data_IF_948464837328
#
_entry.id   IF_948464837328
#
_cell.length_a   1.000
_cell.length_b   1.000
_cell.length_c   1.000
_cell.angle_alpha   90.00
_cell.angle_beta   90.00
_cell.angle_gamma   90.00
#
_symmetry.space_group_name_H-M   'P 1'
#
loop_
_entity.id
_entity.type
_entity.pdbx_description
1 polymer ?
#
# COMPACT_ATOMS: atom_id res chain seq x y z
N UNK A 1 9.89 -28.88 6.11
CA UNK A 1 10.26 -28.89 4.83
C UNK A 1 11.38 -29.55 4.51
N UNK A 2 11.07 -30.69 3.24
CA UNK A 2 12.42 -31.60 2.69
C UNK A 2 13.11 -30.88 1.91
N UNK A 3 13.95 -31.13 1.39
CA UNK A 3 14.80 -30.60 0.22
C UNK A 3 14.36 -30.02 -0.97
N UNK A 4 13.11 -31.14 -1.23
CA UNK A 4 12.62 -30.78 -2.85
C UNK A 4 11.07 -30.10 -2.54
N UNK A 5 10.65 -30.01 -1.04
CA UNK A 5 9.73 -28.68 -0.71
C UNK A 5 10.74 -26.93 -0.96
N UNK A 6 11.56 -27.24 -0.30
CA UNK A 6 12.74 -25.81 -0.02
C UNK A 6 13.09 -26.01 -1.69
N UNK A 7 13.18 -26.20 -2.64
CA UNK A 7 13.08 -26.03 -4.12
C UNK A 7 12.18 -25.68 -4.71
N UNK A 8 10.82 -26.46 -4.67
CA UNK A 8 9.61 -26.03 -4.92
C UNK A 8 9.01 -24.40 -4.56
N UNK A 9 9.64 -24.33 -3.45
CA UNK A 9 8.87 -23.11 -2.64
C UNK A 9 9.88 -21.78 -3.43
N UNK A 10 11.35 -22.05 -3.61
CA UNK A 10 12.27 -20.81 -4.05
C UNK A 10 11.84 -20.88 -5.60
N UNK A 11 11.32 -21.68 -6.48
CA UNK A 11 10.65 -22.02 -7.92
C UNK A 11 9.48 -20.96 -7.83
N UNK A 12 8.75 -20.87 -6.66
CA UNK A 12 7.55 -20.08 -6.71
C UNK A 12 7.83 -19.17 -6.49
N UNK A 13 8.69 -18.63 -5.41
CA UNK A 13 8.27 -17.13 -5.16
C UNK A 13 9.04 -16.30 -6.10
N UNK A 14 9.81 -16.19 -7.05
CA UNK A 14 9.86 -15.20 -7.85
C UNK A 14 8.52 -14.64 -8.22
N UNK A 15 7.33 -15.55 -9.02
CA UNK A 15 6.91 -15.16 -9.61
C UNK A 15 5.00 -14.47 -8.07
N UNK A 16 5.53 -14.93 -7.25
CA UNK A 16 4.62 -14.63 -6.14
C UNK A 16 5.39 -13.18 -5.80
N UNK A 17 6.41 -12.87 -5.32
CA UNK A 17 7.18 -11.53 -5.28
C UNK A 17 6.81 -10.48 -6.91
N UNK A 18 6.86 -10.85 -8.00
CA UNK A 18 6.39 -10.21 -9.06
C UNK A 18 5.12 -9.42 -8.62
N UNK A 19 4.11 -10.47 -8.88
CA UNK A 19 3.04 -10.32 -8.44
C UNK A 19 2.40 -9.28 -7.01
N UNK A 20 3.56 -9.66 -6.10
CA UNK A 20 3.27 -8.57 -5.45
C UNK A 20 3.69 -7.41 -5.34
N UNK A 21 4.61 -7.25 -5.95
CA UNK A 21 5.18 -5.53 -6.99
C UNK A 21 4.50 -5.07 -7.56
N UNK A 22 3.69 -5.85 -8.73
CA UNK A 22 2.62 -5.14 -9.15
C UNK A 22 1.35 -4.75 -8.07
N UNK A 23 0.57 -5.41 -7.24
CA UNK A 23 -0.40 -5.51 -6.41
C UNK A 23 0.41 -3.78 -5.73
N UNK A 24 1.89 -4.00 -5.05
CA UNK A 24 2.20 -2.59 -4.60
C UNK A 24 2.38 -1.25 -5.46
N UNK A 25 2.50 -1.20 -6.82
CA UNK A 25 2.46 -0.56 -8.02
C UNK A 25 0.70 -0.09 -7.93
N UNK A 26 -0.11 -0.97 -8.30
CA UNK A 26 -1.38 -0.68 -8.09
C UNK A 26 -1.97 0.17 -7.17
N UNK A 27 -1.83 -0.14 -6.05
CA UNK A 27 -2.13 0.32 -4.08
C UNK A 27 -1.68 1.87 -3.95
N UNK A 28 -0.16 1.77 -4.65
CA UNK A 28 0.41 3.19 -4.86
C UNK A 28 -0.40 4.18 -5.81
N UNK A 29 -0.72 4.00 -7.04
CA UNK A 29 -1.56 4.64 -7.98
C UNK A 29 -3.05 4.68 -7.23
N UNK A 30 -3.68 4.02 -6.48
CA UNK A 30 -5.08 4.11 -5.88
C UNK A 30 -4.61 5.41 -4.96
N UNK A 31 -3.67 4.99 -3.77
CA UNK A 31 -3.16 6.98 -3.09
C UNK A 31 -3.25 7.83 -4.00
N UNK A 32 -2.76 7.79 -5.02
CA UNK A 32 -2.38 9.11 -5.78
C UNK A 32 -3.91 9.58 -6.44
N UNK A 33 -4.47 8.99 -6.90
CA UNK A 33 -5.76 9.46 -7.42
C UNK A 33 -6.46 9.31 -5.98
N UNK A 34 -6.61 8.78 -4.72
CA UNK A 34 -8.10 9.54 -3.93
C UNK A 34 -6.93 11.01 -3.01
N UNK A 35 -5.82 10.74 -3.26
CA UNK A 35 -5.43 12.41 -2.54
C UNK A 35 -5.67 13.39 -3.97
N UNK A 36 -5.31 13.09 -4.95
CA UNK A 36 -6.33 14.17 -6.14
C UNK A 36 -7.47 14.49 -6.36
N UNK A 37 -8.48 13.27 -5.84
CA UNK A 37 -10.15 13.37 -5.93
C UNK A 37 -10.18 13.94 -4.56
N UNK A 38 -9.56 14.11 -3.12
CA UNK A 38 -9.75 14.75 -2.09
C UNK A 38 -9.50 16.34 -2.53
N UNK A 39 -8.00 16.80 -2.99
CA UNK A 39 -8.07 18.02 -3.26
C UNK A 39 -8.66 18.54 -4.06
N UNK A 40 -9.43 18.21 -5.47
CA UNK A 40 -10.77 18.08 -5.96
C UNK A 40 -11.69 19.12 -5.00
N UNK A 41 -12.00 17.75 -4.45
CA UNK A 41 -12.99 18.06 -3.74
C UNK A 41 -12.86 19.59 -2.46
N UNK A 42 -11.93 19.72 -2.44
CA UNK A 42 -11.59 20.89 -1.32
C UNK A 42 -11.34 21.94 -1.97
N UNK A 43 -10.60 22.14 -3.68
CA UNK A 43 -11.03 23.15 -3.96
C UNK A 43 -12.45 23.43 -4.89
N UNK A 44 -13.11 22.44 -4.92
CA UNK A 44 -14.50 22.91 -4.81
C UNK A 44 -15.14 23.47 -3.91
N UNK A 45 -15.13 23.38 -2.90
CA UNK A 45 -15.89 23.85 -2.01
C UNK A 45 -15.04 25.09 -1.38
N UNK A 46 -14.28 25.11 -1.55
CA UNK A 46 -13.70 26.51 -1.74
C UNK A 46 -14.15 27.23 -2.49
N UNK A 47 -13.90 27.05 -3.54
CA UNK A 47 -14.72 27.88 -4.95
C UNK A 47 -16.30 28.37 -4.96
N UNK A 48 -16.63 26.77 -4.14
CA UNK A 48 -17.95 27.18 -4.88
C UNK A 48 -19.10 27.49 -3.16
N UNK A 49 -18.33 28.41 -2.63
CA UNK A 49 -18.87 29.09 -1.29
C UNK A 49 -19.39 28.23 -0.10
N UNK A 50 -18.90 26.90 -0.32
CA UNK A 50 -19.82 25.49 0.70
C UNK A 50 -19.29 26.32 2.00
N UNK A 51 -18.09 26.82 1.98
CA UNK A 51 -17.34 27.27 3.48
C UNK A 51 -17.50 28.23 3.76
N UNK A 52 -18.80 28.75 4.77
CA UNK A 52 -19.19 29.94 5.45
C UNK A 52 -18.52 30.53 6.55
N UNK A 53 -17.66 29.49 7.45
CA UNK A 53 -16.73 29.80 8.57
C UNK A 53 -16.50 31.86 8.79
N UNK A 54 -17.10 31.68 9.67
CA UNK A 54 -16.25 33.34 10.15
C UNK A 54 -14.78 33.09 10.67
N UNK A 55 -13.95 31.94 10.95
CA UNK A 55 -13.18 32.36 11.41
C UNK A 55 -11.87 30.86 10.65
N UNK A 56 -10.85 30.87 10.78
CA UNK A 56 -9.61 29.89 10.18
C UNK A 56 -10.31 28.19 10.66
N UNK A 57 -10.87 27.81 12.40
CA UNK A 57 -10.57 26.64 12.51
C UNK A 57 -12.35 26.18 12.19
N UNK A 58 -13.07 27.18 12.45
CA UNK A 58 -14.37 26.64 11.66
C UNK A 58 -14.59 26.60 10.00
N UNK A 59 -13.89 27.21 9.42
CA UNK A 59 -13.80 26.71 7.63
C UNK A 59 -13.14 25.35 7.93
N UNK A 60 -12.09 24.80 8.44
CA UNK A 60 -10.99 23.63 8.48
C UNK A 60 -12.31 22.56 9.27
N UNK A 61 -12.97 23.04 10.01
CA UNK A 61 -13.86 21.71 10.46
C UNK A 61 -14.95 21.63 9.37
N UNK A 62 -15.48 22.64 8.79
CA UNK A 62 -16.64 22.67 8.50
C UNK A 62 -16.08 21.40 6.40
N UNK A 63 -14.38 22.07 6.21
CA UNK A 63 -13.78 21.40 5.32
C UNK A 63 -13.77 19.67 5.57
N UNK A 64 -13.39 19.31 6.80
CA UNK A 64 -13.14 18.22 7.08
C UNK A 64 -14.58 17.46 7.09
N UNK A 65 -15.62 18.06 7.65
CA UNK A 65 -17.02 17.61 7.75
C UNK A 65 -17.60 17.10 5.93
N UNK A 66 -17.39 18.38 4.92
CA UNK A 66 -17.55 17.70 3.38
C UNK A 66 -16.63 17.10 2.74
N UNK A 67 -15.95 16.71 3.40
CA UNK A 67 -14.41 15.64 2.89
C UNK A 67 -14.09 14.36 3.24
N UNK A 68 -14.81 13.62 4.45
CA UNK A 68 -14.92 12.65 5.39
C UNK A 68 -15.01 11.61 4.28
N UNK A 69 -16.06 11.09 3.62
CA UNK A 69 -15.95 10.39 2.72
C UNK A 69 -14.10 10.01 2.15
N UNK A 70 -13.89 11.29 1.63
CA UNK A 70 -12.81 11.35 0.64
C UNK A 70 -11.54 11.07 1.46
N UNK A 71 -11.75 11.78 2.52
CA UNK A 71 -10.26 11.34 3.51
C UNK A 71 -10.56 9.70 3.79
N UNK A 72 -11.45 9.24 4.36
CA UNK A 72 -12.19 7.81 4.68
C UNK A 72 -11.29 6.74 3.03
N UNK A 73 -11.36 7.21 1.80
CA UNK A 73 -10.77 6.38 0.97
C UNK A 73 -9.24 6.69 0.99
N UNK A 74 -9.01 8.04 0.85
CA UNK A 74 -7.72 7.80 1.08
C UNK A 74 -6.89 7.46 2.71
N UNK A 75 -7.67 7.21 3.50
CA UNK A 75 -7.27 6.39 4.94
C UNK A 75 -6.75 4.63 4.05
N UNK A 76 -8.00 4.20 3.27
CA UNK A 76 -8.13 3.16 3.09
C UNK A 76 -6.75 2.81 1.93
N UNK A 77 -6.86 3.38 1.07
CA UNK A 77 -5.54 3.35 0.02
C UNK A 77 -4.45 3.02 0.76
N UNK A 78 -4.40 3.90 1.43
CA UNK A 78 -2.84 3.99 2.30
C UNK A 78 -2.44 2.73 3.13
N UNK A 79 -3.50 2.17 3.62
CA UNK A 79 -3.58 1.46 4.84
C UNK A 79 -3.41 -0.25 3.81
N UNK A 80 -4.30 0.09 2.52
CA UNK A 80 -3.68 -1.02 1.57
C UNK A 80 -2.69 -1.21 0.92
N UNK A 81 -1.92 0.25 0.69
CA UNK A 81 -0.61 0.31 -0.29
C UNK A 81 0.69 -0.21 1.67
N UNK A 82 0.29 0.30 2.31
CA UNK A 82 1.24 -0.41 3.66
C UNK A 82 1.04 -2.15 3.70
N UNK A 83 -0.24 -2.96 3.78
CA UNK A 83 -0.45 -4.05 3.30
C UNK A 83 0.30 -4.74 2.24
N UNK A 84 0.79 -4.27 0.94
CA UNK A 84 1.08 -4.22 -0.16
C UNK A 84 2.50 -5.10 -0.25
N UNK A 85 2.98 -3.52 0.41
CA UNK A 85 4.41 -3.39 0.64
C UNK A 85 5.08 -4.38 1.82
N UNK A 86 4.08 -4.69 3.01
CA UNK A 86 4.51 -6.14 4.02
C UNK A 86 4.61 -6.95 3.61
N UNK A 87 2.88 -7.60 2.36
CA UNK A 87 3.09 -8.49 1.56
C UNK A 87 4.91 -8.81 0.90
N UNK A 88 4.97 -8.11 0.08
CA UNK A 88 6.50 -7.72 -0.57
C UNK A 88 7.55 -8.27 0.33
N UNK A 89 7.46 -7.63 0.85
CA UNK A 89 8.53 -7.19 2.36
C UNK A 89 8.88 -9.15 2.81
N UNK A 90 7.73 -9.44 3.08
CA UNK A 90 7.43 -10.76 4.06
C UNK A 90 8.53 -12.14 2.59
N UNK A 91 8.05 -12.24 1.35
CA UNK A 91 8.49 -12.60 0.20
C UNK A 91 9.90 -12.80 0.06
N UNK A 92 10.03 -11.42 0.37
CA UNK A 92 11.49 -11.28 -0.17
C UNK A 92 12.27 -11.65 0.95
N UNK A 93 12.18 -11.75 2.42
CA UNK A 93 12.40 -12.07 3.48
C UNK A 93 12.44 -13.78 3.49
N UNK A 94 11.27 -14.35 3.11
CA UNK A 94 11.36 -15.31 2.72
C UNK A 94 12.07 -16.22 1.67
N UNK A 95 12.36 -15.77 0.64
CA UNK A 95 13.08 -16.01 -0.25
C UNK A 95 14.73 -16.14 0.04
N UNK A 96 15.13 -15.31 0.69
CA UNK A 96 16.65 -14.58 1.01
C UNK A 96 16.56 -15.77 2.31
N UNK A 97 15.99 -15.67 3.29
CA UNK A 97 15.95 -17.03 4.11
C UNK A 97 16.09 -18.71 3.66
N UNK A 98 15.30 -19.01 2.96
CA UNK A 98 15.42 -20.23 1.44
C UNK A 98 16.74 -20.09 1.56
N UNK A 99 17.11 -19.52 0.27
CA UNK A 99 18.68 -19.03 -0.20
C UNK A 99 19.51 -19.53 0.76
N UNK A 100 19.72 -19.00 2.19
CA UNK A 100 20.92 -19.39 2.19
C UNK A 100 20.70 -20.49 3.83
N UNK A 101 19.34 -21.19 3.66
CA UNK A 101 18.78 -22.90 4.19
C UNK A 101 19.64 -23.64 3.13
N UNK A 102 19.44 -23.04 1.36
CA UNK A 102 19.54 -24.15 0.48
C UNK A 102 21.45 -24.05 0.06
N UNK A 103 21.75 -23.03 0.53
CA UNK A 103 22.82 -22.74 0.44
C UNK A 103 24.26 -23.61 1.70
N UNK A 104 23.25 -23.53 2.75
CA UNK A 104 24.03 -24.45 4.01
C UNK A 104 23.79 -25.88 3.86
N UNK A 105 22.58 -26.53 2.89
CA UNK A 105 22.33 -27.79 2.60
C UNK A 105 23.94 -28.29 1.47
N UNK A 106 23.98 -27.05 0.89
CA UNK A 106 24.93 -27.64 -0.16
C UNK A 106 25.93 -27.72 0.62
N UNK A 107 26.82 -26.67 1.54
CA UNK A 107 28.13 -26.88 2.54
C UNK A 107 28.04 -28.00 3.59
N UNK A 108 27.13 -28.84 3.64
CA UNK A 108 27.28 -30.26 4.25
C UNK A 108 27.48 -31.44 3.59
N UNK A 109 27.93 -31.44 2.66
CA UNK A 109 28.71 -32.73 1.53
C UNK A 109 30.16 -32.73 2.18
#
# INVERSE_FOLDING_TARGET
>A
MTKQDIANRLLALPGEIATAEDSVLEANRQVILAKEILQQKEDDLLLGNAIDGKNAEIRAAQMRQHTEHERLNLSNAELHLKNDVTRLGRLKDEFRALQAVANLLQGVA
#
